data_IF_179979659797
#
_entry.id   IF_179979659797
#
_cell.length_a   1.000
_cell.length_b   1.000
_cell.length_c   1.000
_cell.angle_alpha   90.00
_cell.angle_beta   90.00
_cell.angle_gamma   90.00
#
_symmetry.space_group_name_H-M   'P 1'
#
loop_
_entity.id
_entity.type
_entity.pdbx_description
1 polymer ?
#
# COMPACT_ATOMS: atom_id res chain seq x y z
N UNK A 1 -76.79 -6.47 30.69
CA UNK A 1 -76.36 -4.75 30.45
C UNK A 1 -75.51 -4.63 28.82
N UNK A 2 -75.93 -4.49 28.08
CA UNK A 2 -75.31 -4.14 26.70
C UNK A 2 -73.58 -3.66 26.83
N UNK A 3 -72.42 -4.19 26.81
CA UNK A 3 -71.40 -3.55 26.80
C UNK A 3 -71.11 -2.64 24.84
N UNK A 4 -71.46 -1.33 25.02
CA UNK A 4 -71.27 -0.50 23.88
C UNK A 4 -69.91 -0.34 23.55
N UNK A 5 -69.82 -1.17 22.34
CA UNK A 5 -67.84 -1.42 21.52
C UNK A 5 -67.68 0.50 21.49
N UNK A 6 -66.85 0.88 21.89
CA UNK A 6 -66.34 2.51 21.27
C UNK A 6 -66.10 2.41 19.92
N UNK A 7 -66.66 3.23 18.92
CA UNK A 7 -66.40 3.27 17.41
C UNK A 7 -65.38 4.11 17.44
N UNK A 8 -64.84 4.64 18.13
CA UNK A 8 -63.44 5.89 17.94
C UNK A 8 -62.36 5.03 18.00
N UNK A 9 -62.05 4.22 18.26
CA UNK A 9 -60.95 3.52 18.91
C UNK A 9 -59.64 2.86 17.88
N UNK A 10 -60.95 2.43 16.72
CA UNK A 10 -60.28 2.08 15.29
C UNK A 10 -60.28 2.82 14.27
N UNK A 11 -60.66 4.24 14.08
CA UNK A 11 -60.82 4.95 13.21
C UNK A 11 -59.32 5.82 13.79
N UNK A 12 -58.82 6.27 15.22
CA UNK A 12 -57.53 6.84 15.05
C UNK A 12 -56.31 6.21 15.10
N UNK A 13 -56.60 4.43 15.17
CA UNK A 13 -55.42 3.55 14.91
C UNK A 13 -55.09 3.51 13.13
N UNK A 14 -56.01 3.48 12.40
CA UNK A 14 -56.27 4.01 11.13
C UNK A 14 -55.35 5.34 10.56
N UNK A 15 -55.84 5.90 11.46
CA UNK A 15 -55.42 7.25 10.51
C UNK A 15 -53.46 7.94 11.38
N UNK A 16 -53.40 6.69 12.55
CA UNK A 16 -52.10 6.62 12.81
C UNK A 16 -51.26 6.09 11.56
N UNK A 17 -51.94 4.58 11.26
CA UNK A 17 -51.25 3.87 10.76
C UNK A 17 -50.96 4.35 9.11
N UNK A 18 -51.87 5.18 8.43
CA UNK A 18 -52.04 6.00 7.36
C UNK A 18 -50.90 7.17 7.26
N UNK A 19 -50.78 7.99 7.99
CA UNK A 19 -49.85 9.11 8.48
C UNK A 19 -48.73 8.53 8.40
N UNK A 20 -48.09 7.48 9.00
CA UNK A 20 -47.00 6.68 9.03
C UNK A 20 -46.50 6.03 8.13
N UNK A 21 -47.12 5.69 7.04
CA UNK A 21 -47.24 5.46 5.66
C UNK A 21 -46.90 6.40 4.94
N UNK A 22 -47.52 7.39 5.31
CA UNK A 22 -47.55 8.98 4.07
C UNK A 22 -45.83 9.37 4.49
N UNK A 23 -45.87 9.85 6.01
CA UNK A 23 -44.09 10.42 6.38
C UNK A 23 -43.29 8.95 5.74
N UNK A 24 -43.17 8.05 5.73
CA UNK A 24 -42.40 6.92 5.34
C UNK A 24 -42.41 6.97 3.74
N UNK A 25 -43.37 7.05 3.28
CA UNK A 25 -43.49 7.28 1.73
C UNK A 25 -42.58 8.58 1.48
N UNK A 26 -42.96 9.93 2.08
CA UNK A 26 -42.43 11.10 1.80
C UNK A 26 -41.21 11.35 1.98
N UNK A 27 -40.60 10.33 2.98
CA UNK A 27 -39.12 10.55 2.93
C UNK A 27 -38.04 9.56 1.90
N UNK A 28 -38.84 8.55 1.25
CA UNK A 28 -38.62 7.89 0.08
C UNK A 28 -38.77 9.00 -1.14
N UNK A 29 -39.68 9.41 -1.31
CA UNK A 29 -40.20 10.64 -3.10
C UNK A 29 -39.47 11.60 -2.38
N UNK A 30 -38.80 12.48 -1.43
CA UNK A 30 -37.74 13.21 -2.18
C UNK A 30 -36.97 12.52 -3.47
N UNK A 31 -36.93 13.00 -4.13
CA UNK A 31 -35.60 12.97 -5.54
C UNK A 31 -34.40 12.87 -5.38
N UNK A 32 -33.79 12.35 -4.42
CA UNK A 32 -32.05 12.20 -4.19
C UNK A 32 -31.81 13.12 -5.42
N UNK A 33 -31.66 14.62 -5.07
CA UNK A 33 -31.22 15.61 -6.24
C UNK A 33 -29.56 14.50 -6.69
N UNK A 34 -29.35 13.69 -7.40
CA UNK A 34 -28.41 13.22 -7.90
C UNK A 34 -27.63 14.70 -8.29
N UNK A 35 -27.07 14.78 -6.78
CA UNK A 35 -25.79 16.28 -7.01
C UNK A 35 -24.91 15.54 -8.77
N UNK A 36 -24.93 15.69 -9.13
CA UNK A 36 -24.06 15.14 -10.82
C UNK A 36 -22.66 15.76 -10.04
N UNK A 37 -21.74 15.00 -8.88
CA UNK A 37 -20.80 15.32 -8.55
C UNK A 37 -19.91 14.62 -10.15
N UNK A 38 -19.40 16.47 -10.41
CA UNK A 38 -18.27 16.67 -11.94
C UNK A 38 -18.02 15.30 -11.55
N UNK A 39 -16.88 14.29 -12.46
CA UNK A 39 -16.00 13.83 -12.07
C UNK A 39 -14.85 14.29 -11.46
N UNK A 40 -14.17 13.55 -10.52
CA UNK A 40 -13.29 14.33 -10.06
C UNK A 40 -12.25 13.92 -10.90
N UNK A 41 -12.10 14.32 -12.15
CA UNK A 41 -11.14 15.03 -12.65
C UNK A 41 -10.62 16.27 -11.91
N UNK A 42 -10.22 16.56 -10.20
CA UNK A 42 -9.22 16.75 -10.07
C UNK A 42 -7.91 16.80 -9.90
N UNK A 43 -8.26 17.50 -11.47
CA UNK A 43 -6.77 18.21 -12.04
C UNK A 43 -5.94 18.62 -10.47
N UNK A 44 -4.54 18.30 -10.58
CA UNK A 44 -4.34 18.40 -8.51
C UNK A 44 -3.63 19.49 -9.50
N UNK A 45 -4.16 21.01 -8.98
CA UNK A 45 -3.85 21.98 -8.89
C UNK A 45 -2.15 21.81 -8.55
N UNK A 46 -1.48 22.30 -9.21
CA UNK A 46 0.33 22.14 -8.94
C UNK A 46 0.61 23.49 -8.95
N UNK A 47 1.81 24.09 -7.87
CA UNK A 47 2.18 25.25 -7.86
C UNK A 47 2.82 25.39 -9.50
N UNK A 48 2.69 26.82 -10.19
CA UNK A 48 3.22 26.62 -11.77
C UNK A 48 4.69 26.58 -11.48
N UNK A 49 5.42 26.59 -10.64
CA UNK A 49 6.72 25.98 -10.52
C UNK A 49 7.48 24.86 -10.55
N UNK A 50 6.11 23.81 -10.40
CA UNK A 50 6.67 22.17 -10.83
C UNK A 50 6.76 21.53 -12.55
N UNK A 51 7.96 21.70 -12.72
CA UNK A 51 8.64 21.83 -14.20
C UNK A 51 7.45 20.68 -14.45
N UNK A 52 6.91 20.81 -16.13
CA UNK A 52 6.61 19.15 -16.48
C UNK A 52 5.79 18.53 -16.09
N UNK A 53 4.44 19.06 -15.07
CA UNK A 53 3.21 18.21 -15.17
C UNK A 53 2.87 17.47 -16.51
N UNK A 54 2.91 18.14 -17.72
CA UNK A 54 2.57 17.66 -18.94
C UNK A 54 3.67 16.25 -18.77
N UNK A 55 4.84 16.28 -18.55
CA UNK A 55 5.57 14.99 -19.04
C UNK A 55 5.37 13.96 -17.61
N UNK A 56 4.76 14.39 -16.65
CA UNK A 56 4.32 13.39 -15.60
C UNK A 56 3.67 12.15 -16.45
N UNK A 57 4.54 11.15 -16.77
CA UNK A 57 3.74 10.04 -17.63
C UNK A 57 4.86 8.53 -17.12
N UNK A 58 4.15 7.49 -17.23
CA UNK A 58 4.94 6.33 -17.19
C UNK A 58 5.76 6.10 -18.31
N UNK A 59 6.95 6.07 -18.74
CA UNK A 59 7.13 6.24 -19.58
C UNK A 59 8.20 4.60 -19.64
N UNK A 60 7.91 3.58 -21.08
CA UNK A 60 8.28 2.24 -21.79
C UNK A 60 8.23 1.98 -22.80
N UNK A 61 9.29 0.90 -22.85
CA UNK A 61 9.20 0.23 -24.10
C UNK A 61 7.96 -0.41 -24.94
N UNK A 62 7.58 0.26 -26.05
CA UNK A 62 6.47 0.05 -27.40
C UNK A 62 5.79 -1.62 -26.80
N UNK A 63 6.89 -2.93 -26.68
CA UNK A 63 6.67 -3.91 -26.48
C UNK A 63 6.39 -4.65 -25.14
N UNK A 64 6.52 -3.70 -23.93
CA UNK A 64 6.07 -3.95 -22.61
C UNK A 64 4.60 -4.10 -22.85
N UNK A 65 3.89 -3.24 -23.58
CA UNK A 65 2.04 -3.37 -23.40
C UNK A 65 1.39 -3.00 -21.96
N UNK A 66 2.75 -1.72 -21.23
CA UNK A 66 1.90 -1.07 -19.77
C UNK A 66 0.35 -1.39 -20.28
N UNK A 67 0.27 -0.42 -20.55
CA UNK A 67 -1.15 0.87 -20.87
C UNK A 67 -2.53 -0.60 -20.91
N UNK A 68 -2.17 -1.46 -22.14
CA UNK A 68 -3.30 -2.61 -22.13
C UNK A 68 -3.59 -3.46 -21.18
N UNK A 69 -2.12 -3.88 -20.37
CA UNK A 69 -2.00 -4.87 -19.25
C UNK A 69 -3.05 -3.93 -17.82
N UNK A 70 -2.53 -2.72 -17.80
CA UNK A 70 -2.90 -1.83 -16.57
C UNK A 70 -4.67 -1.54 -17.00
N UNK A 71 -5.07 -1.18 -18.09
CA UNK A 71 -6.25 -1.01 -18.28
C UNK A 71 -6.96 -2.49 -17.78
N UNK A 72 -7.02 -4.11 -18.24
CA UNK A 72 -7.07 -4.82 -17.94
C UNK A 72 -7.78 -5.04 -16.23
N UNK A 73 -6.59 -5.11 -16.08
CA UNK A 73 -6.55 -5.07 -14.61
C UNK A 73 -7.39 -3.62 -13.45
N UNK A 74 -7.71 -2.90 -14.14
CA UNK A 74 -8.78 -1.62 -13.68
C UNK A 74 -9.81 -1.68 -13.91
N UNK A 75 -10.50 -2.69 -15.24
CA UNK A 75 -11.48 -2.51 -15.22
C UNK A 75 -12.03 -3.83 -15.17
N UNK A 76 -11.08 -5.15 -14.41
CA UNK A 76 -11.84 -6.24 -13.50
C UNK A 76 -11.99 -6.15 -12.23
N UNK A 77 -11.29 -4.68 -11.55
CA UNK A 77 -11.14 -3.88 -9.98
C UNK A 77 -12.22 -3.24 -10.46
N UNK A 78 -13.04 -2.63 -11.20
CA UNK A 78 -13.58 -1.87 -11.22
C UNK A 78 -15.39 -2.68 -11.70
N UNK A 79 -15.18 -3.72 -11.97
CA UNK A 79 -16.59 -4.50 -12.01
C UNK A 79 -16.64 -5.82 -10.86
N UNK A 80 -15.40 -5.05 -10.29
CA UNK A 80 -15.77 -6.06 -8.62
C UNK A 80 -15.56 -7.88 -8.75
N UNK A 81 -14.77 -8.27 -10.68
CA UNK A 81 -14.07 -9.34 -10.50
C UNK A 81 -13.03 -9.80 -9.74
N UNK A 82 -12.16 -9.35 -9.65
CA UNK A 82 -10.87 -9.12 -8.96
C UNK A 82 -10.47 -7.68 -8.58
N UNK A 83 -9.77 -7.45 -7.28
CA UNK A 83 -9.29 -6.42 -6.66
C UNK A 83 -7.53 -6.12 -7.72
N UNK A 84 -7.43 -5.07 -8.22
CA UNK A 84 -6.52 -4.47 -8.05
C UNK A 84 -5.23 -4.43 -7.46
N UNK A 85 -4.30 -5.44 -7.16
CA UNK A 85 -3.49 -5.35 -6.10
C UNK A 85 -1.79 -4.71 -6.39
N UNK A 86 -1.49 -3.73 -5.72
CA UNK A 86 -0.21 -3.21 -6.13
C UNK A 86 0.66 -2.90 -5.01
N UNK A 87 2.29 -3.71 -5.27
CA UNK A 87 3.37 -3.42 -4.19
C UNK A 87 3.83 -2.62 -4.49
N UNK A 88 4.29 -1.76 -3.52
CA UNK A 88 5.13 -0.49 -3.60
C UNK A 88 6.43 -1.30 -2.55
N UNK A 89 7.24 -1.32 -3.34
CA UNK A 89 8.76 -1.49 -2.56
C UNK A 89 9.04 -0.17 -2.24
N UNK A 90 9.80 0.43 -1.11
CA UNK A 90 10.97 1.29 -0.77
C UNK A 90 11.73 1.44 0.05
N UNK A 91 12.03 2.91 0.62
CA UNK A 91 12.61 3.00 1.77
C UNK A 91 11.78 4.09 3.18
N UNK A 92 12.67 4.87 3.64
CA UNK A 92 11.97 5.83 3.94
C UNK A 92 11.14 6.50 3.44
N UNK A 93 11.09 6.80 2.43
CA UNK A 93 9.59 7.66 1.45
C UNK A 93 9.03 6.82 1.48
N UNK A 94 8.95 5.51 1.72
CA UNK A 94 7.06 4.38 1.49
C UNK A 94 7.15 4.31 3.13
N UNK A 95 7.84 4.24 3.85
CA UNK A 95 7.68 3.60 5.32
C UNK A 95 6.62 4.13 6.49
N UNK A 96 6.91 5.62 5.92
CA UNK A 96 5.85 6.54 6.65
C UNK A 96 4.33 6.90 6.13
N UNK A 97 4.32 6.21 4.87
CA UNK A 97 2.98 5.74 4.19
C UNK A 97 2.07 7.22 3.92
N UNK A 98 2.77 8.70 4.00
CA UNK A 98 2.49 9.74 3.66
C UNK A 98 2.09 9.40 1.89
N UNK A 99 3.49 9.39 1.13
CA UNK A 99 3.36 9.37 -0.29
C UNK A 99 2.48 8.06 -0.88
N UNK A 100 2.51 6.72 -0.11
CA UNK A 100 2.04 5.79 -1.08
C UNK A 100 0.56 5.52 -0.05
N UNK A 101 -0.46 6.00 0.74
CA UNK A 101 -1.41 6.24 1.24
C UNK A 101 -2.22 7.30 0.82
N UNK A 102 -1.72 8.20 0.00
CA UNK A 102 -1.92 9.58 -1.10
C UNK A 102 -2.87 8.73 -2.13
N UNK A 103 -1.49 7.94 -2.99
CA UNK A 103 -2.18 7.34 -3.74
C UNK A 103 -2.85 5.75 -3.61
N UNK A 104 -2.53 5.24 -2.54
CA UNK A 104 -3.61 4.74 -2.37
C UNK A 104 -5.16 5.04 -2.50
N UNK A 105 -5.28 5.91 -1.56
CA UNK A 105 -6.66 7.30 -1.43
C UNK A 105 -7.19 7.74 -2.61
N UNK A 106 -6.21 8.06 -3.47
CA UNK A 106 -6.77 8.65 -5.00
C UNK A 106 -7.13 7.76 -5.68
N UNK A 107 -6.12 6.47 -5.77
CA UNK A 107 -6.79 5.49 -6.38
C UNK A 107 -7.79 4.31 -5.89
N UNK A 108 -8.06 4.76 -5.00
CA UNK A 108 -9.37 4.35 -4.18
C UNK A 108 -10.51 5.30 -4.85
N UNK A 109 -10.67 6.05 -4.85
CA UNK A 109 -11.23 7.28 -4.77
C UNK A 109 -11.77 6.80 -6.38
N UNK A 110 -10.56 6.36 -7.41
CA UNK A 110 -11.10 6.98 -8.80
C UNK A 110 -11.65 5.12 -8.98
N UNK A 111 -11.37 4.48 -8.63
CA UNK A 111 -11.89 2.90 -8.59
C UNK A 111 -13.26 3.06 -7.79
N UNK A 112 -13.99 3.87 -7.43
CA UNK A 112 -15.43 4.13 -6.45
C UNK A 112 -15.30 2.94 -5.52
N UNK A 113 -14.13 2.69 -4.82
CA UNK A 113 -14.25 1.81 -4.04
C UNK A 113 -14.05 2.64 -2.22
N UNK A 114 -15.15 2.29 -2.25
CA UNK A 114 -15.54 2.21 -0.62
C UNK A 114 -14.93 1.62 0.45
N UNK A 115 -14.28 0.36 0.12
CA UNK A 115 -14.14 -0.66 1.14
C UNK A 115 -12.31 -1.09 1.06
N UNK A 116 -11.92 -0.24 0.87
CA UNK A 116 -10.13 0.15 1.03
C UNK A 116 -9.52 -0.23 2.05
N UNK A 117 -8.99 -1.41 1.23
CA UNK A 117 -7.94 -2.18 2.54
C UNK A 117 -6.52 -1.58 2.70
N UNK A 118 -6.03 -1.79 4.14
CA UNK A 118 -5.22 -1.52 4.45
C UNK A 118 -3.93 -2.01 3.80
N UNK A 119 -3.58 -3.40 3.68
CA UNK A 119 -2.77 -4.27 2.65
C UNK A 119 -1.59 -4.15 3.98
N UNK A 120 -0.15 -4.13 3.30
CA UNK A 120 1.26 -4.80 3.96
C UNK A 120 1.16 -4.00 5.39
N UNK A 121 1.13 -4.29 7.11
CA UNK A 121 1.11 -3.71 8.10
C UNK A 121 2.52 -4.55 8.78
N UNK A 122 2.78 -3.48 9.14
CA UNK A 122 4.74 -4.09 10.57
C UNK A 122 4.42 -3.12 11.75
N UNK A 123 4.96 -4.16 12.68
CA UNK A 123 5.27 -3.35 13.98
C UNK A 123 6.39 -3.02 14.16
N UNK A 124 6.41 -1.82 13.15
CA UNK A 124 7.78 -0.85 13.02
C UNK A 124 8.01 -0.30 14.78
N UNK A 125 6.95 -0.03 15.80
CA UNK A 125 6.62 0.53 16.61
C UNK A 125 7.60 -0.16 17.95
N UNK A 126 7.19 -1.48 17.77
CA UNK A 126 7.77 -2.82 18.58
C UNK A 126 9.20 -3.12 18.14
N UNK A 127 9.51 -2.66 16.57
CA UNK A 127 10.87 -2.91 16.12
C UNK A 127 11.98 -1.20 16.69
N UNK A 128 11.13 -0.64 17.02
CA UNK A 128 12.31 0.39 17.13
C UNK A 128 12.22 1.54 16.45
N UNK A 129 11.14 1.42 15.41
CA UNK A 129 10.94 2.47 14.46
C UNK A 129 9.49 3.48 14.40
N UNK A 130 9.34 4.50 13.45
CA UNK A 130 7.72 4.91 13.17
C UNK A 130 6.90 3.83 12.53
N UNK A 131 5.66 4.11 12.72
CA UNK A 131 4.92 3.42 12.16
C UNK A 131 4.05 4.56 11.17
N UNK A 132 3.62 4.04 9.87
CA UNK A 132 2.11 5.01 9.75
C UNK A 132 1.30 5.59 10.66
N UNK A 133 0.52 6.82 10.24
CA UNK A 133 0.16 7.62 11.22
C UNK A 133 -1.50 6.41 11.23
N UNK A 134 -1.62 5.86 10.65
CA UNK A 134 -2.80 4.83 10.07
C UNK A 134 -3.11 3.95 10.95
N UNK A 135 -2.47 3.04 11.71
CA UNK A 135 -2.10 2.50 12.78
C UNK A 135 -1.51 2.49 13.97
N UNK A 136 -1.35 1.77 14.97
CA UNK A 136 -0.57 1.54 16.13
C UNK A 136 -0.67 0.05 16.26
N UNK A 137 1.04 -0.62 16.79
CA UNK A 137 1.26 -1.30 17.50
C UNK A 137 1.27 -1.76 18.49
N UNK A 138 1.10 -2.38 19.47
CA UNK A 138 1.52 -2.59 20.54
C UNK A 138 2.19 -4.51 21.11
N UNK A 139 2.86 -4.51 21.94
CA UNK A 139 3.43 -6.02 22.23
C UNK A 139 3.20 -6.55 23.30
N UNK A 140 2.99 -7.74 23.81
CA UNK A 140 3.39 -8.31 24.57
C UNK A 140 4.60 -9.47 24.70
N UNK A 141 4.92 -9.76 26.24
CA UNK A 141 6.31 -10.49 26.07
C UNK A 141 7.55 -9.99 24.95
N UNK A 142 8.47 -10.94 25.35
CA UNK A 142 9.73 -10.36 24.77
C UNK A 142 9.69 -10.72 22.80
N UNK A 143 10.12 -9.28 22.29
CA UNK A 143 10.55 -9.31 20.83
C UNK A 143 11.99 -8.99 20.67
N UNK A 144 12.09 -9.17 19.83
CA UNK A 144 14.18 -9.04 19.28
C UNK A 144 13.75 -9.02 17.69
N UNK A 145 14.36 -7.64 17.06
CA UNK A 145 14.22 -6.95 16.50
C UNK A 145 15.43 -7.90 14.84
N UNK A 146 15.14 -7.77 13.82
CA UNK A 146 15.79 -8.54 12.81
C UNK A 146 15.86 -6.99 11.86
N UNK A 147 17.01 -6.80 11.23
CA UNK A 147 17.32 -6.03 10.28
C UNK A 147 18.59 -6.29 9.16
N UNK A 148 18.53 -5.89 8.08
CA UNK A 148 19.12 -6.45 7.01
C UNK A 148 20.28 -5.64 7.37
N UNK A 149 21.05 -4.86 8.66
CA UNK A 149 22.30 -4.76 8.92
C UNK A 149 22.67 -6.19 9.91
N UNK A 150 22.09 -6.97 10.53
CA UNK A 150 22.60 -7.75 11.24
C UNK A 150 22.88 -9.04 10.33
N UNK A 151 24.11 -8.72 10.48
CA UNK A 151 24.88 -10.12 9.50
C UNK A 151 24.90 -11.06 10.07
N UNK A 152 24.44 -11.47 11.64
CA UNK A 152 24.23 -13.00 11.62
C UNK A 152 22.89 -13.71 11.70
N UNK A 153 21.93 -12.78 11.20
CA UNK A 153 20.19 -12.86 11.01
C UNK A 153 19.82 -12.61 10.24
N UNK A 154 20.55 -12.37 9.34
CA UNK A 154 19.61 -11.89 8.02
C UNK A 154 18.95 -12.92 7.20
N UNK A 155 19.07 -13.79 7.61
CA UNK A 155 18.80 -15.29 7.16
C UNK A 155 17.26 -15.52 7.21
N UNK A 156 16.37 -14.82 8.02
CA UNK A 156 15.22 -14.65 8.51
C UNK A 156 14.25 -13.35 8.23
N UNK A 157 14.84 -12.40 7.30
CA UNK A 157 14.30 -11.03 7.02
C UNK A 157 12.39 -11.62 6.12
N UNK A 158 11.56 -10.89 6.59
CA UNK A 158 10.63 -10.53 5.45
C UNK A 158 10.44 -9.56 4.43
N UNK A 159 9.71 -9.25 3.86
CA UNK A 159 9.39 -8.40 2.55
C UNK A 159 10.61 -7.41 1.89
N UNK A 160 9.93 -6.95 3.19
CA UNK A 160 10.20 -5.90 3.99
C UNK A 160 11.64 -5.36 4.26
N UNK A 161 12.81 -6.74 4.36
CA UNK A 161 13.98 -6.52 5.06
C UNK A 161 13.65 -6.33 6.55
N UNK A 162 12.75 -6.90 7.13
CA UNK A 162 12.99 -6.46 8.46
C UNK A 162 11.91 -7.56 8.95
N UNK A 163 12.40 -8.19 10.45
CA UNK A 163 11.23 -9.09 11.29
C UNK A 163 11.79 -9.04 12.65
N UNK A 164 10.44 -9.43 13.50
CA UNK A 164 10.46 -9.63 14.35
C UNK A 164 10.42 -10.78 15.13
N UNK A 165 11.39 -11.27 16.24
CA UNK A 165 11.23 -12.66 16.56
C UNK A 165 11.40 -13.01 18.03
N UNK A 166 10.57 -14.04 18.34
CA UNK A 166 10.67 -14.33 20.08
C UNK A 166 10.72 -15.88 20.19
N UNK A 167 10.70 -16.15 21.35
CA UNK A 167 11.13 -17.64 21.83
C UNK A 167 9.89 -17.59 23.11
N UNK A 168 9.22 -16.63 23.40
CA UNK A 168 8.56 -16.56 24.68
C UNK A 168 6.82 -16.72 23.90
N UNK A 169 6.29 -17.93 25.04
CA UNK A 169 4.97 -18.63 24.67
C UNK A 169 4.21 -17.18 24.88
N UNK A 170 4.32 -16.11 26.14
CA UNK A 170 3.34 -15.36 25.76
C UNK A 170 3.53 -14.40 25.26
N UNK A 171 3.95 -13.73 24.32
CA UNK A 171 4.01 -12.96 23.44
C UNK A 171 2.96 -13.13 22.53
N UNK A 172 2.67 -11.65 22.25
CA UNK A 172 1.11 -11.10 20.89
C UNK A 172 1.81 -10.01 20.86
N UNK A 173 1.17 -9.82 19.91
CA UNK A 173 0.92 -7.88 19.09
C UNK A 173 -0.55 -8.05 18.55
N UNK A 174 -0.53 -6.59 19.10
CA UNK A 174 -2.18 -6.02 18.76
C UNK A 174 -1.71 -4.98 18.06
N UNK A 175 -2.49 -4.70 16.92
CA UNK A 175 -3.16 -4.09 15.81
C UNK A 175 -4.25 -3.02 15.57
N UNK A 176 -3.79 -1.90 15.72
CA UNK A 176 -5.17 -1.24 16.12
C UNK A 176 -6.01 -0.48 14.65
N UNK A 177 -6.47 -0.31 13.93
CA UNK A 177 -6.37 0.78 12.60
C UNK A 177 -6.37 2.36 13.62
N UNK A 178 -6.63 2.93 12.49
CA UNK A 178 -6.67 4.57 12.66
C UNK A 178 -7.73 4.56 11.99
N UNK A 179 -8.65 5.18 12.41
CA UNK A 179 -9.67 5.92 11.40
C UNK A 179 -9.67 7.54 11.52
N UNK A 180 -8.67 7.80 10.63
CA UNK A 180 -8.01 9.48 10.77
C UNK A 180 -8.83 9.98 9.43
N UNK A 181 -8.11 10.97 8.98
CA UNK A 181 -8.97 11.64 7.58
C UNK A 181 -8.48 10.38 6.30
N UNK A 182 -7.77 9.45 6.34
CA UNK A 182 -8.35 7.99 5.53
C UNK A 182 -8.80 7.53 6.20
N UNK A 183 -9.95 6.87 5.25
CA UNK A 183 -11.07 6.37 5.77
C UNK A 183 -11.13 4.70 5.36
N UNK A 184 -9.87 4.22 6.15
CA UNK A 184 -9.37 2.78 6.46
C UNK A 184 -10.80 2.43 6.76
N UNK A 185 -11.42 1.47 6.20
CA UNK A 185 -13.03 0.71 6.75
C UNK A 185 -12.24 -0.21 7.47
N UNK A 186 -12.97 -1.57 8.16
CA UNK A 186 -13.01 -2.42 8.89
C UNK A 186 -12.46 -3.95 7.79
N UNK A 187 -11.45 -4.28 8.58
CA UNK A 187 -10.72 -5.48 7.73
C UNK A 187 -11.51 -6.82 7.85
N UNK A 188 -11.54 -7.74 7.50
CA UNK A 188 -12.49 -9.36 7.56
C UNK A 188 -11.10 -10.28 6.90
N UNK A 189 -10.47 -9.90 6.55
CA UNK A 189 -9.45 -10.55 6.18
C UNK A 189 -7.86 -10.46 6.74
N UNK A 190 -7.15 -11.71 7.45
CA UNK A 190 -5.93 -11.40 7.77
C UNK A 190 -4.78 -12.40 7.30
N UNK A 191 -4.14 -11.71 6.71
CA UNK A 191 -2.96 -12.90 6.49
C UNK A 191 -1.55 -12.34 7.22
N UNK A 192 -0.50 -13.47 7.70
CA UNK A 192 -0.17 -13.34 8.79
C UNK A 192 1.69 -13.98 8.11
N UNK A 193 2.27 -13.54 7.90
CA UNK A 193 3.45 -13.65 7.24
C UNK A 193 4.48 -14.05 8.50
N UNK A 194 5.17 -15.11 8.48
CA UNK A 194 6.13 -16.08 9.77
C UNK A 194 6.58 -16.69 9.47
N UNK A 195 7.77 -16.88 10.09
CA UNK A 195 8.76 -18.49 10.19
C UNK A 195 8.94 -18.99 11.22
N UNK A 196 9.25 -20.54 11.59
CA UNK A 196 10.05 -21.15 12.64
C UNK A 196 10.72 -21.75 12.23
N UNK A 197 11.74 -21.64 13.78
CA UNK A 197 12.65 -22.47 13.02
C UNK A 197 12.90 -23.51 14.84
N UNK A 198 12.71 -24.84 14.88
CA UNK A 198 12.75 -25.55 15.87
C UNK A 198 11.74 -25.39 16.79
N UNK A 199 10.36 -24.93 16.42
CA UNK A 199 9.49 -25.33 16.94
C UNK A 199 8.26 -25.32 15.73
N UNK A 200 7.04 -25.74 16.52
CA UNK A 200 5.86 -25.97 15.84
C UNK A 200 4.75 -24.91 16.38
N UNK A 201 4.52 -23.63 15.85
CA UNK A 201 4.01 -22.69 16.25
C UNK A 201 3.62 -22.02 15.47
N UNK A 202 2.23 -21.57 15.43
CA UNK A 202 1.26 -20.56 14.54
C UNK A 202 0.78 -19.51 15.05
N UNK A 203 0.87 -18.52 14.55
CA UNK A 203 0.21 -17.19 15.00
C UNK A 203 -1.02 -17.39 14.38
N UNK A 204 -2.16 -16.87 15.32
CA UNK A 204 -3.65 -16.86 15.43
C UNK A 204 -3.65 -15.85 15.84
N UNK A 205 -5.31 -15.08 15.14
CA UNK A 205 -5.96 -14.08 15.68
C UNK A 205 -6.69 -14.66 17.07
N UNK A 206 -6.83 -13.66 17.71
CA UNK A 206 -7.89 -14.20 19.21
C UNK A 206 -9.08 -13.89 19.16
N UNK A 207 -9.79 -13.13 18.12
CA UNK A 207 -11.21 -12.96 17.44
C UNK A 207 -11.05 -14.17 16.75
N UNK A 208 -12.67 -14.62 17.10
CA UNK A 208 -13.29 -15.40 16.00
C UNK A 208 -12.92 -15.78 15.12
N UNK A 209 -12.34 -16.26 14.23
CA UNK A 209 -12.33 -16.46 12.79
C UNK A 209 -11.93 -18.36 12.35
N UNK A 210 -11.97 -18.26 10.72
CA UNK A 210 -11.84 -19.30 10.36
C UNK A 210 -10.27 -19.99 9.44
N UNK A 211 -9.23 -20.38 9.91
CA UNK A 211 -8.13 -20.71 9.35
C UNK A 211 -8.73 -21.32 7.85
N UNK A 212 -8.59 -19.86 7.12
CA UNK A 212 -8.25 -20.21 5.19
C UNK A 212 -7.41 -21.16 4.54
N UNK A 213 -5.80 -21.06 4.93
CA UNK A 213 -5.02 -21.42 4.18
C UNK A 213 -3.61 -21.48 4.99
N UNK A 214 -3.27 -22.47 5.08
CA UNK A 214 -1.79 -22.57 5.85
C UNK A 214 -0.71 -22.97 4.91
N UNK A 215 0.37 -22.00 4.68
CA UNK A 215 1.22 -22.70 4.02
C UNK A 215 2.46 -22.12 4.20
N UNK A 216 3.66 -22.39 3.42
CA UNK A 216 5.00 -22.38 4.35
C UNK A 216 5.46 -20.84 4.00
N UNK A 217 5.50 -20.30 5.38
CA UNK A 217 5.99 -18.76 5.77
C UNK A 217 4.46 -18.47 5.86
N UNK A 218 3.52 -18.52 5.59
CA UNK A 218 1.96 -17.78 5.53
C UNK A 218 0.97 -18.81 6.43
N UNK A 219 -0.14 -17.66 6.93
CA UNK A 219 -1.36 -18.35 7.39
C UNK A 219 -2.39 -17.16 7.00
N UNK A 220 -3.52 -17.67 6.22
CA UNK A 220 -4.58 -17.00 6.29
C UNK A 220 -6.15 -16.77 7.16
N UNK A 221 -6.04 -16.18 8.06
CA UNK A 221 -8.10 -16.18 8.63
C UNK A 221 -8.79 -14.97 8.30
N UNK A 222 -10.25 -15.68 8.06
CA UNK A 222 -11.29 -14.63 7.51
C UNK A 222 -11.69 -15.12 8.95
N UNK A 223 -12.22 -13.54 9.76
CA UNK A 223 -12.61 -13.45 10.41
C UNK A 223 -14.12 -13.31 10.23
N UNK A 224 -14.58 -13.84 11.43
CA UNK A 224 -16.28 -13.99 11.38
C UNK A 224 -17.13 -12.64 11.00
N UNK A 225 -16.56 -11.54 11.21
CA UNK A 225 -17.18 -10.20 11.54
C UNK A 225 -15.96 -8.78 11.17
N UNK A 226 -16.11 -7.52 10.02
CA UNK A 226 -15.10 -7.29 9.85
C UNK A 226 -14.73 -6.12 11.19
N UNK A 227 -13.23 -5.96 11.44
CA UNK A 227 -12.45 -5.40 12.42
C UNK A 227 -11.90 -4.46 12.28
N UNK A 228 -11.82 -3.27 13.18
CA UNK A 228 -10.66 -2.21 13.24
C UNK A 228 -9.29 -2.74 13.91
N UNK A 229 -9.55 -3.45 14.91
CA UNK A 229 -8.54 -4.15 15.44
C UNK A 229 -8.24 -5.52 16.37
N UNK A 230 -7.27 -6.28 16.31
CA UNK A 230 -6.91 -7.59 16.24
C UNK A 230 -5.51 -7.40 17.26
N UNK A 231 -5.63 -9.03 17.78
CA UNK A 231 -4.68 -9.33 18.87
C UNK A 231 -4.39 -10.57 18.11
N UNK A 232 -2.76 -10.85 18.04
CA UNK A 232 -2.65 -12.03 17.56
C UNK A 232 -1.76 -13.07 18.80
N UNK A 233 -1.62 -13.88 18.68
CA UNK A 233 -1.21 -14.96 19.61
C UNK A 233 -0.82 -16.20 19.22
N UNK A 234 -0.14 -16.63 19.59
CA UNK A 234 0.90 -17.99 19.38
C UNK A 234 0.38 -19.31 19.84
N UNK A 235 0.25 -19.84 19.24
CA UNK A 235 -0.31 -21.29 19.27
C UNK A 235 0.46 -22.63 18.70
N UNK A 236 0.56 -23.76 19.67
CA UNK A 236 1.24 -25.11 19.13
C UNK A 236 2.31 -25.25 20.59
N UNK A 237 3.22 -26.11 19.49
CA UNK A 237 4.46 -26.89 20.43
C UNK A 237 5.60 -25.73 20.69
N UNK A 238 5.67 -25.14 21.74
CA UNK A 238 6.93 -24.47 21.97
C UNK A 238 7.83 -25.62 22.23
N UNK A 239 9.53 -24.87 21.98
CA UNK A 239 10.88 -25.47 22.49
C UNK A 239 11.61 -24.24 22.54
N UNK A 240 12.25 -24.51 23.81
CA UNK A 240 13.19 -23.52 25.10
C UNK A 240 14.43 -22.95 23.53
N UNK A 241 14.82 -23.98 22.53
CA UNK A 241 15.84 -23.60 21.75
C UNK A 241 14.92 -22.50 20.11
N UNK A 242 13.96 -23.02 20.47
CA UNK A 242 12.79 -22.89 19.23
C UNK A 242 12.84 -21.12 18.99
N UNK A 243 12.11 -20.46 17.89
CA UNK A 243 12.19 -19.23 17.68
C UNK A 243 11.14 -19.00 16.31
N UNK A 244 10.53 -17.74 16.40
CA UNK A 244 9.43 -17.58 15.19
C UNK A 244 9.72 -16.73 14.82
N UNK A 245 9.20 -16.21 13.86
CA UNK A 245 9.55 -14.50 13.68
C UNK A 245 8.70 -14.06 12.87
N UNK A 246 7.86 -12.92 13.35
CA UNK A 246 7.24 -12.11 12.40
C UNK A 246 7.82 -11.43 10.78
N UNK A 247 6.94 -11.36 10.02
CA UNK A 247 7.97 -10.90 8.81
C UNK A 247 6.41 -9.89 8.45
N UNK A 248 5.29 -10.04 9.20
CA UNK A 248 4.59 -8.73 8.56
C UNK A 248 3.25 -9.34 8.81
N UNK A 249 1.93 -8.24 8.17
CA UNK A 249 0.72 -8.76 8.32
C UNK A 249 0.20 -8.31 6.62
N UNK A 250 -0.94 -8.60 6.34
CA UNK A 250 -1.51 -8.12 5.73
C UNK A 250 -3.07 -7.94 6.05
N UNK A 251 -4.05 -6.71 6.14
CA UNK A 251 -5.12 -6.54 6.20
C UNK A 251 -5.89 -6.14 5.19
N UNK A 252 -6.85 -7.02 4.66
CA UNK A 252 -7.32 -6.99 3.71
C UNK A 252 -9.10 -6.78 3.91
N UNK A 253 -9.97 -6.26 3.53
CA UNK A 253 -11.59 -6.31 3.34
C UNK A 253 -11.86 -7.09 2.11
N UNK A 254 -12.60 -7.94 2.06
CA UNK A 254 -12.73 -9.28 1.04
C UNK A 254 -13.50 -8.10 0.23
N UNK A 255 -14.26 -6.86 0.36
CA UNK A 255 -15.07 -6.53 -0.40
C UNK A 255 -14.01 -5.21 -1.31
N UNK A 256 -13.07 -5.21 -1.10
CA UNK A 256 -12.13 -4.32 -1.44
C UNK A 256 -12.17 -3.97 -3.52
N UNK A 257 -11.90 -3.22 -3.91
CA UNK A 257 -11.57 -3.15 -5.33
C UNK A 257 -9.72 -2.54 -5.27
N UNK A 258 -9.27 -1.90 -4.81
CA UNK A 258 -7.91 -2.07 -4.36
C UNK A 258 -7.50 -2.44 -3.46
N UNK A 259 -6.24 -3.25 -3.28
CA UNK A 259 -5.22 -3.48 -2.46
C UNK A 259 -3.93 -2.80 -2.54
N UNK A 260 -3.65 -2.07 -1.79
CA UNK A 260 -2.22 -1.05 -1.81
C UNK A 260 -0.88 -1.53 -1.15
N UNK A 261 -0.58 -2.43 -1.12
CA UNK A 261 0.83 -2.82 -0.24
C UNK A 261 2.25 -1.84 -0.19
N UNK A 262 2.24 -1.22 0.88
CA UNK A 262 3.51 -0.33 1.11
C UNK A 262 4.45 -1.12 1.84
N UNK A 263 5.58 -1.32 1.09
CA UNK A 263 7.01 -2.14 1.78
C UNK A 263 8.21 -0.90 1.60
N UNK A 264 7.60 -0.09 2.86
CA UNK A 264 9.23 0.52 3.28
C UNK A 264 9.43 0.28 4.31
N UNK A 265 11.04 0.51 4.10
CA UNK A 265 12.18 0.72 5.47
C UNK A 265 12.70 1.94 5.42
N UNK A 266 12.95 2.34 6.45
CA UNK A 266 13.88 3.52 6.53
C UNK A 266 15.47 2.53 6.67
N UNK A 267 16.47 3.68 6.02
CA UNK A 267 17.58 2.94 4.91
C UNK A 267 17.79 1.99 4.41
N UNK A 268 16.51 1.66 4.13
CA UNK A 268 16.77 0.31 2.98
C UNK A 268 16.92 0.94 1.61
N UNK A 269 18.17 0.27 0.89
CA UNK A 269 18.67 0.16 -0.30
C UNK A 269 18.33 -1.40 -1.23
N UNK A 270 18.58 -1.01 -2.23
CA UNK A 270 18.38 -2.31 -3.34
C UNK A 270 18.81 -4.07 -2.24
N UNK A 271 20.12 -3.84 -1.60
CA UNK A 271 20.26 -5.08 -0.91
C UNK A 271 19.74 -5.49 -0.03
N UNK A 272 18.92 -4.57 0.40
CA UNK A 272 18.02 -5.17 1.99
C UNK A 272 17.04 -5.76 1.46
N UNK A 273 16.57 -6.04 0.28
CA UNK A 273 16.01 -6.90 -0.44
C UNK A 273 16.25 -7.99 -0.77
N UNK A 274 17.41 -8.09 -1.56
CA UNK A 274 18.85 -9.19 -2.20
C UNK A 274 18.50 -10.09 -1.11
N UNK A 275 19.58 -9.23 0.21
CA UNK A 275 19.27 -9.96 1.21
C UNK A 275 18.01 -11.06 1.95
N UNK A 276 17.28 -10.59 1.77
CA UNK A 276 15.89 -11.36 2.46
C UNK A 276 15.79 -12.37 1.74
N UNK A 277 15.51 -13.51 2.70
CA UNK A 277 15.57 -15.38 1.90
C UNK A 277 13.74 -15.23 1.82
N UNK A 278 13.46 -14.56 2.48
CA UNK A 278 11.66 -14.86 2.38
C UNK A 278 11.33 -13.82 1.45
N UNK A 279 11.74 -12.85 0.32
CA UNK A 279 11.26 -11.96 -0.30
C UNK A 279 10.31 -12.98 -1.00
N UNK A 280 11.04 -13.66 -2.24
CA UNK A 280 10.49 -14.40 -2.69
C UNK A 280 9.26 -14.80 -2.62
N UNK A 281 8.97 -15.73 -1.14
CA UNK A 281 7.66 -15.95 -0.27
C UNK A 281 6.81 -14.66 -0.15
N UNK A 282 7.41 -13.64 -0.19
CA UNK A 282 6.32 -12.32 0.16
C UNK A 282 5.81 -12.40 -0.95
N UNK A 283 6.78 -12.33 -2.36
CA UNK A 283 5.92 -11.72 -3.42
C UNK A 283 4.73 -12.56 -3.57
N UNK A 284 5.29 -14.19 -3.70
CA UNK A 284 4.39 -14.72 -3.73
C UNK A 284 2.82 -15.54 -3.17
N UNK A 285 3.40 -14.89 -2.11
CA UNK A 285 1.79 -14.68 -1.24
C UNK A 285 1.34 -13.18 -1.21
N UNK A 286 1.60 -12.34 -1.55
CA UNK A 286 1.14 -11.04 -1.71
C UNK A 286 0.48 -10.92 -2.96
N UNK A 287 0.95 -12.20 -4.29
CA UNK A 287 0.34 -12.34 -5.64
C UNK A 287 0.23 -10.33 -6.74
N UNK A 288 0.88 -9.52 -6.20
CA UNK A 288 0.45 -8.28 -6.45
C UNK A 288 1.01 -8.51 -8.23
N UNK A 289 -0.24 -7.57 -8.84
CA UNK A 289 -0.44 -7.17 -10.82
C UNK A 289 0.27 -6.02 -11.14
N UNK A 290 0.52 -5.50 -9.76
CA UNK A 290 1.68 -4.12 -10.36
C UNK A 290 2.83 -4.15 -8.93
N UNK A 291 4.14 -3.80 -9.67
CA UNK A 291 5.21 -3.74 -8.63
C UNK A 291 5.88 -2.88 -8.73
N UNK A 292 5.93 -1.63 -7.78
CA UNK A 292 6.68 -0.56 -8.10
C UNK A 292 7.72 -0.70 -7.25
N UNK A 293 8.91 -0.24 -7.66
CA UNK A 293 10.21 -0.37 -6.98
C UNK A 293 10.65 1.29 -6.91
N UNK A 294 10.63 1.89 -5.55
CA UNK A 294 10.88 2.77 -5.13
C UNK A 294 12.24 2.94 -4.43
N UNK A 295 13.59 2.94 -5.40
CA UNK A 295 15.09 2.53 -4.23
C UNK A 295 16.00 3.41 -4.97
N UNK A 296 17.39 3.46 -4.51
CA UNK A 296 17.75 4.66 -5.08
C UNK A 296 18.79 5.54 -3.95
N UNK A 297 17.61 6.25 -3.49
CA UNK A 297 18.49 7.16 -2.42
C UNK A 297 19.42 6.89 -1.60
N UNK A 298 18.90 5.46 -0.42
CA UNK A 298 20.00 5.41 0.34
C UNK A 298 21.31 4.37 -0.47
N UNK A 299 21.79 4.00 -1.43
CA UNK A 299 22.36 3.57 -2.84
C UNK A 299 23.11 4.64 -2.91
N UNK A 300 22.74 5.82 -3.11
CA UNK A 300 23.57 6.68 -3.71
C UNK A 300 23.63 7.80 -2.88
N UNK A 301 23.38 7.42 -1.50
CA UNK A 301 23.63 8.94 -0.41
C UNK A 301 25.23 9.12 0.00
N UNK A 302 25.86 7.91 -0.46
CA UNK A 302 27.56 7.93 0.09
C UNK A 302 28.74 8.54 -0.97
N UNK A 303 29.20 8.77 -0.50
CA UNK A 303 30.20 9.27 -1.29
C UNK A 303 31.31 7.95 -2.16
N UNK A 304 31.01 6.55 -1.68
CA UNK A 304 31.62 5.70 -2.04
C UNK A 304 30.59 4.83 -3.25
N UNK A 305 29.64 6.15 -3.70
CA UNK A 305 28.54 5.27 -4.25
C UNK A 305 29.19 4.78 -5.86
N UNK A 306 29.09 3.11 -5.99
CA UNK A 306 29.04 2.91 -7.48
C UNK A 306 27.94 2.17 -8.42
N UNK A 307 27.92 3.13 -9.44
CA UNK A 307 26.87 2.69 -10.19
C UNK A 307 26.88 1.47 -10.73
N UNK A 308 27.98 0.70 -11.33
CA UNK A 308 27.85 -0.48 -11.46
C UNK A 308 27.42 -1.41 -10.72
N UNK A 309 27.67 -1.29 -9.37
CA UNK A 309 27.16 -2.16 -8.40
C UNK A 309 26.03 -2.06 -8.01
N UNK A 310 25.41 -0.58 -8.36
CA UNK A 310 23.84 -0.13 -8.29
C UNK A 310 23.39 -1.04 -8.98
N UNK A 311 23.48 -0.85 -10.43
CA UNK A 311 22.70 -1.40 -11.36
C UNK A 311 22.68 -2.84 -11.45
N UNK A 312 23.97 -3.27 -11.14
CA UNK A 312 23.57 -5.31 -10.98
C UNK A 312 22.87 -5.72 -9.77
N UNK A 313 22.43 -4.97 -9.05
CA UNK A 313 21.92 -5.39 -7.69
C UNK A 313 20.22 -4.82 -7.98
N UNK A 314 20.33 -3.85 -8.77
CA UNK A 314 18.65 -3.50 -9.24
C UNK A 314 18.20 -4.57 -10.33
N UNK A 315 19.30 -5.12 -11.16
CA UNK A 315 18.67 -5.83 -12.63
C UNK A 315 18.48 -7.39 -11.75
N UNK A 316 19.37 -7.42 -10.63
CA UNK A 316 18.75 -8.85 -9.76
C UNK A 316 17.64 -8.63 -9.08
N UNK A 317 17.91 -7.55 -8.17
CA UNK A 317 15.92 -8.09 -8.03
C UNK A 317 14.95 -7.85 -8.71
N UNK A 318 15.06 -6.96 -9.52
CA UNK A 318 13.60 -7.07 -10.73
C UNK A 318 14.22 -8.70 -11.34
N UNK A 319 14.87 -9.38 -11.54
CA UNK A 319 15.11 -10.35 -11.83
C UNK A 319 14.23 -11.48 -10.79
N UNK A 320 14.88 -11.06 -10.06
CA UNK A 320 14.00 -12.42 -8.98
C UNK A 320 12.32 -11.66 -8.35
N UNK A 321 11.84 -10.40 -9.04
CA UNK A 321 10.61 -10.05 -9.20
C UNK A 321 10.17 -10.73 -10.24
N UNK A 322 10.84 -10.86 -11.32
CA UNK A 322 9.48 -11.07 -12.72
C UNK A 322 9.82 -12.53 -12.49
N UNK A 323 10.72 -13.35 -12.05
CA UNK A 323 10.57 -15.20 -11.80
C UNK A 323 9.73 -15.42 -10.91
N UNK A 324 9.24 -14.89 -9.78
CA UNK A 324 8.33 -15.19 -9.14
C UNK A 324 6.91 -14.54 -9.51
N UNK A 325 6.68 -13.73 -10.45
CA UNK A 325 5.57 -12.84 -10.60
C UNK A 325 5.63 -12.62 -12.59
N UNK A 326 5.47 -13.13 -13.00
CA UNK A 326 5.81 -13.69 -14.39
C UNK A 326 4.90 -12.41 -15.12
N UNK A 327 3.72 -12.59 -14.55
CA UNK A 327 2.47 -11.86 -15.16
C UNK A 327 2.57 -10.29 -14.67
N UNK A 328 3.05 -9.84 -13.53
CA UNK A 328 3.04 -8.72 -12.99
C UNK A 328 3.94 -7.52 -13.74
N UNK A 329 2.99 -6.07 -13.74
CA UNK A 329 3.95 -5.09 -14.35
C UNK A 329 5.06 -4.35 -13.34
N UNK A 330 5.85 -4.54 -14.08
CA UNK A 330 6.69 -3.64 -12.96
C UNK A 330 7.46 -2.09 -13.46
N UNK A 331 6.89 -1.46 -12.27
CA UNK A 331 7.16 0.09 -12.96
C UNK A 331 8.83 0.61 -11.46
N UNK A 332 9.58 1.07 -12.27
CA UNK A 332 10.88 1.81 -11.35
C UNK A 332 10.25 3.26 -11.56
N UNK A 333 10.87 3.85 -9.79
CA UNK A 333 10.54 5.30 -9.90
C UNK A 333 12.01 5.69 -9.61
N UNK A 334 12.87 6.74 -9.97
CA UNK A 334 14.02 7.70 -10.18
C UNK A 334 13.43 8.06 -8.28
N UNK A 335 14.64 8.11 -7.62
CA UNK A 335 14.94 8.77 -6.36
C UNK A 335 14.99 10.50 -6.62
N UNK A 336 13.96 10.93 -5.45
CA UNK A 336 14.34 12.71 -5.97
C UNK A 336 15.75 12.91 -5.96
N UNK A 337 15.69 14.39 -6.46
CA UNK A 337 16.99 15.46 -5.95
C UNK A 337 16.87 15.70 -4.57
N UNK A 338 18.12 15.26 -3.84
CA UNK A 338 18.04 15.65 -2.54
C UNK A 338 19.81 16.61 -2.79
N UNK A 339 19.97 16.50 -1.13
CA UNK A 339 20.93 17.12 -0.35
C UNK A 339 22.00 15.61 -0.16
N UNK A 340 23.49 15.70 0.33
CA UNK A 340 24.34 15.01 0.90
C UNK A 340 24.36 15.93 2.21
N UNK A 341 23.90 15.18 3.64
CA UNK A 341 24.68 16.25 4.85
C UNK A 341 24.22 17.22 4.46
N UNK A 342 22.62 17.61 4.12
CA UNK A 342 21.91 19.01 3.60
C UNK A 342 22.37 19.95 3.16
N UNK A 343 24.25 19.88 2.58
CA UNK A 343 25.01 20.68 2.13
C UNK A 343 25.04 20.72 0.41
N UNK A 344 25.57 19.65 0.80
CA UNK A 344 25.71 19.04 -1.20
C UNK A 344 25.38 18.55 -1.69
N UNK A 345 25.25 19.11 -3.26
CA UNK A 345 24.02 18.47 -4.22
C UNK A 345 24.94 16.65 -4.38
N UNK A 346 23.57 15.87 -4.56
CA UNK A 346 23.87 14.72 -4.53
C UNK A 346 24.12 14.42 -6.56
N UNK A 347 25.59 14.61 -6.90
CA UNK A 347 25.61 13.96 -8.55
C UNK A 347 25.47 13.18 -9.16
N UNK A 348 25.60 11.77 -8.10
CA UNK A 348 24.91 10.53 -8.18
C UNK A 348 23.91 10.18 -8.93
N UNK A 349 22.64 10.96 -8.61
CA UNK A 349 21.26 10.84 -8.97
C UNK A 349 21.08 10.46 -10.67
N UNK A 350 22.29 11.01 -11.55
CA UNK A 350 22.04 11.31 -13.06
C UNK A 350 22.50 10.18 -13.36
N UNK A 351 23.36 9.31 -12.77
CA UNK A 351 23.86 7.86 -13.29
C UNK A 351 23.01 7.02 -12.63
N UNK A 352 22.29 6.95 -11.27
CA UNK A 352 21.25 6.12 -10.81
C UNK A 352 20.34 6.28 -11.71
N UNK A 353 19.62 7.12 -12.13
CA UNK A 353 18.92 7.83 -13.00
C UNK A 353 18.96 6.89 -14.26
N UNK A 354 19.79 7.14 -15.13
CA UNK A 354 20.25 6.45 -16.50
C UNK A 354 20.44 4.97 -16.35
N UNK A 355 20.83 4.23 -14.94
CA UNK A 355 20.77 3.14 -14.92
C UNK A 355 19.56 2.57 -14.76
N UNK A 356 18.73 3.16 -13.87
CA UNK A 356 16.87 2.80 -14.20
C UNK A 356 16.35 2.45 -14.79
N UNK A 357 16.60 3.62 -16.05
CA UNK A 357 16.42 3.62 -17.88
C UNK A 357 16.94 2.44 -18.32
N UNK A 358 17.88 2.27 -18.07
CA UNK A 358 18.77 1.08 -18.86
C UNK A 358 18.55 0.02 -18.57
N UNK A 359 17.85 -0.61 -17.18
CA UNK A 359 17.00 -1.86 -16.60
C UNK A 359 15.98 -2.01 -17.44
N UNK A 360 15.27 -0.62 -17.11
CA UNK A 360 13.57 -1.12 -17.28
C UNK A 360 13.70 -0.99 -19.07
N UNK A 361 14.61 -0.83 -19.50
CA UNK A 361 14.75 -1.56 -20.81
C UNK A 361 14.98 -2.46 -21.08
N UNK A 362 15.82 -3.10 -20.66
CA UNK A 362 16.08 -4.53 -20.67
C UNK A 362 15.01 -5.62 -20.27
N UNK A 363 14.54 -4.97 -19.05
CA UNK A 363 13.37 -5.83 -18.75
C UNK A 363 12.17 -5.53 -18.67
N UNK A 364 12.02 -5.07 -19.64
CA UNK A 364 10.82 -4.19 -20.42
C UNK A 364 9.81 -3.78 -19.39
N UNK A 365 10.13 -3.50 -18.46
CA UNK A 365 9.80 -2.34 -17.12
C UNK A 365 9.46 -0.87 -17.93
N UNK A 366 8.32 -0.25 -16.63
CA UNK A 366 8.05 1.07 -16.66
C UNK A 366 8.76 1.90 -16.27
N UNK A 367 9.06 3.21 -16.15
CA UNK A 367 9.76 4.22 -15.24
C UNK A 367 8.74 5.27 -15.15
N UNK A 368 8.73 6.06 -13.99
CA UNK A 368 8.36 7.37 -13.37
C UNK A 368 9.17 7.53 -12.93
N UNK A 369 9.64 8.67 -13.62
CA UNK A 369 10.91 9.84 -13.46
C UNK A 369 10.76 11.25 -12.31
N UNK A 370 10.65 10.31 -11.02
CA UNK A 370 10.21 11.67 -10.18
C UNK A 370 11.82 12.88 -10.17
N UNK A 371 13.20 12.00 -10.27
CA UNK A 371 13.94 13.03 -10.81
C UNK A 371 13.83 14.33 -11.44
N UNK A 372 13.00 14.09 -12.28
CA UNK A 372 12.73 15.04 -13.54
C UNK A 372 11.47 15.89 -13.55
N UNK A 373 10.68 15.18 -12.57
CA UNK A 373 9.64 15.85 -12.69
C UNK A 373 9.53 16.89 -11.45
N UNK A 374 10.43 16.81 -10.21
CA UNK A 374 10.51 17.67 -9.13
C UNK A 374 11.71 18.65 -10.23
N UNK A 375 12.34 18.56 -10.93
CA UNK A 375 12.87 19.65 -11.76
C UNK A 375 14.53 19.39 -11.89
N UNK A 376 15.04 18.23 -11.66
CA UNK A 376 16.08 17.52 -11.78
C UNK A 376 17.21 18.52 -10.34
N UNK A 377 18.32 18.73 -11.05
CA UNK A 377 19.28 19.37 -10.42
C UNK A 377 18.98 20.39 -9.30
N UNK A 378 19.43 20.38 -8.29
CA UNK A 378 18.77 21.51 -7.15
C UNK A 378 16.81 21.53 -6.70
N UNK A 379 16.27 21.03 -7.50
CA UNK A 379 14.61 21.10 -7.42
C UNK A 379 14.39 20.68 -5.86
N UNK A 380 15.15 20.22 -5.24
CA UNK A 380 14.92 20.34 -3.82
C UNK A 380 14.91 21.32 -3.20
N UNK A 381 16.28 22.13 -3.51
CA UNK A 381 15.77 24.02 -2.49
C UNK A 381 14.80 24.27 -3.36
N UNK A 382 13.98 24.22 -4.36
CA UNK A 382 12.87 24.45 -4.71
C UNK A 382 11.70 23.99 -3.66
N UNK A 383 11.31 23.12 -4.13
CA UNK A 383 10.53 22.38 -3.28
C UNK A 383 10.86 22.75 -1.71
N UNK A 384 12.25 22.98 -0.96
CA UNK A 384 11.66 23.64 0.60
C UNK A 384 11.82 24.76 0.51
N UNK A 385 11.86 25.41 -0.59
CA UNK A 385 11.20 27.22 -0.60
C UNK A 385 10.12 27.11 -0.56
N UNK A 386 9.26 26.16 -1.15
CA UNK A 386 7.68 25.74 -0.71
C UNK A 386 7.11 25.58 0.22
N UNK A 387 8.05 25.15 1.24
CA UNK A 387 7.96 24.77 2.26
C UNK A 387 7.26 23.23 2.02
N UNK A 388 7.52 22.25 1.23
CA UNK A 388 7.34 20.93 1.14
C UNK A 388 8.26 19.93 1.78
N UNK A 389 9.67 20.20 2.09
CA UNK A 389 10.95 19.64 2.46
C UNK A 389 10.70 19.34 4.13
N UNK A 390 11.63 18.23 4.47
CA UNK A 390 11.85 18.13 5.78
C UNK A 390 13.32 18.91 6.22
N UNK A 391 13.62 19.52 7.37
CA UNK A 391 15.05 20.27 7.30
C UNK A 391 16.47 19.81 6.58
N UNK A 392 15.80 18.12 6.59
CA UNK A 392 17.47 17.37 5.98
C UNK A 392 17.50 17.66 4.45
N UNK A 393 16.62 18.59 3.70
CA UNK A 393 16.11 17.77 2.24
C UNK A 393 16.67 17.08 1.27
N UNK A 394 16.21 15.87 2.14
CA UNK A 394 16.42 14.44 1.75
C UNK A 394 14.71 14.54 2.19
N UNK A 395 14.43 14.22 2.98
CA UNK A 395 12.76 13.95 3.35
C UNK A 395 11.88 15.12 2.88
N UNK A 396 10.66 14.66 2.51
CA UNK A 396 9.89 15.38 2.00
C UNK A 396 9.15 15.51 3.76
N UNK A 397 8.42 16.37 3.68
CA UNK A 397 7.22 16.98 5.11
C UNK A 397 5.82 15.96 4.40
N UNK A 398 4.87 15.81 5.51
CA UNK A 398 3.53 15.00 4.53
C UNK A 398 2.71 16.42 3.82
N UNK A 399 2.93 17.17 3.54
CA UNK A 399 2.82 18.40 2.20
C UNK A 399 3.56 17.72 0.82
N UNK A 400 4.44 17.93 0.90
CA UNK A 400 5.78 17.23 -0.22
C UNK A 400 5.43 15.67 -0.41
N UNK A 401 5.03 14.80 0.44
CA UNK A 401 4.94 13.63 0.09
C UNK A 401 3.29 13.31 -0.70
N UNK A 402 2.58 13.79 0.00
CA UNK A 402 1.23 13.93 -0.61
C UNK A 402 1.27 14.38 -2.03
N UNK A 403 2.20 15.52 -2.16
CA UNK A 403 2.22 16.13 -3.71
C UNK A 403 2.55 15.07 -4.15
N UNK A 404 4.21 14.36 -3.87
CA UNK A 404 4.48 13.31 -4.47
C UNK A 404 3.19 12.02 -4.92
N UNK A 405 2.48 12.02 -4.18
CA UNK A 405 1.60 11.00 -4.40
C UNK A 405 0.64 10.77 -5.31
N UNK A 406 -0.12 12.68 -5.00
CA UNK A 406 -0.80 12.89 -6.28
C UNK A 406 -0.69 12.70 -7.43
N UNK A 407 1.20 13.28 -8.11
CA UNK A 407 1.56 13.22 -9.44
C UNK A 407 1.73 11.49 -9.95
N UNK A 408 2.38 10.84 -8.63
CA UNK A 408 2.71 9.03 -9.09
C UNK A 408 1.02 8.57 -9.72
N UNK A 409 -0.04 9.19 -8.77
CA UNK A 409 -1.74 8.73 -9.25
C UNK A 409 -1.86 9.40 -10.60
N UNK A 410 -1.36 10.64 -10.91
CA UNK A 410 -1.90 10.91 -11.99
C UNK A 410 -1.45 10.46 -13.14
N UNK A 411 0.05 9.81 -12.88
CA UNK A 411 0.87 9.15 -13.80
C UNK A 411 0.24 7.67 -13.92
N UNK A 412 -0.01 6.90 -13.15
CA UNK A 412 -0.96 5.91 -13.42
C UNK A 412 -2.35 6.56 -13.77
N UNK A 413 -3.24 6.91 -13.61
CA UNK A 413 -4.07 7.04 -14.24
C UNK A 413 -4.13 7.20 -15.68
N UNK A 414 -3.57 8.04 -16.28
CA UNK A 414 -2.73 8.67 -17.72
C UNK A 414 -1.74 7.30 -17.97
N UNK A 415 -1.86 6.10 -17.71
CA UNK A 415 -1.23 4.99 -18.21
C UNK A 415 -2.56 4.05 -18.70
N UNK A 416 -3.86 4.22 -17.76
CA UNK A 416 -4.95 3.63 -17.76
C UNK A 416 -5.82 4.69 -18.70
N UNK A 417 -5.99 4.73 -20.42
CA UNK A 417 -6.06 5.34 -21.43
C UNK A 417 -6.99 5.68 -21.07
N UNK A 418 -8.28 5.11 -20.41
CA UNK A 418 -9.93 5.20 -20.13
C UNK A 418 -10.07 5.37 -18.46
N UNK A 419 -11.16 6.52 -18.65
CA UNK A 419 -11.79 6.32 -17.04
C UNK A 419 -12.29 5.21 -17.04
N UNK A 420 -12.82 4.57 -15.92
CA UNK A 420 -13.62 3.20 -15.85
C UNK A 420 -14.96 4.01 -15.98
N UNK A 421 -15.27 4.67 -15.93
CA UNK A 421 -16.85 5.86 -15.67
C UNK A 421 -17.25 5.62 -17.00
N UNK A 422 -16.07 6.03 -18.16
CA UNK A 422 -16.58 6.22 -19.66
C UNK A 422 -17.04 5.08 -20.11
N UNK A 423 -16.74 4.03 -19.98
CA UNK A 423 -17.40 2.93 -20.41
C UNK A 423 -18.59 3.01 -19.96
N UNK A 424 -19.10 2.98 -19.41
CA UNK A 424 -21.24 3.15 -18.95
C UNK A 424 -21.92 3.95 -19.81
N UNK A 425 -20.85 4.55 -20.92
CA UNK A 425 -21.75 5.15 -22.29
C UNK A 425 -21.63 4.45 -23.52
N UNK A 426 -21.10 2.95 -23.12
CA UNK A 426 -21.31 2.31 -24.48
C UNK A 426 -22.09 0.94 -24.68
N UNK A 427 -22.95 0.60 -25.59
CA UNK A 427 -23.93 -0.05 -25.03
C UNK A 427 -23.29 -1.93 -25.16
N UNK A 428 -23.38 -2.46 -24.11
CA UNK A 428 -23.02 -3.67 -24.63
C UNK A 428 -22.86 -4.37 -25.46
N UNK A 429 -21.97 -4.50 -26.39
CA UNK A 429 -21.78 -5.63 -27.29
C UNK A 429 -22.25 -6.96 -26.55
N UNK A 430 -23.68 -7.61 -27.41
CA UNK A 430 -24.08 -8.43 -26.80
C UNK A 430 -23.49 -10.16 -26.95
#
# INVERSE_FOLDING_TARGET
MLKRRNPYGLALMRIGVIVLIALYLILFAIPRRLKTTKSPSAAVELPPEIYGYEDNTIVYQPAANLSEQFNRMVERAYRGHEPLTILHIGDSHIQADFFTGEVRQLLSSWLDDDYTSRGFTFPFQVAGSNNPEDYSITSQGEWRVNKFNDTTETAYLGIAGIALTTRDPSARLSIRLHHGEQRFQRFDIINIFYGTNGMDVVPRPTTPSQMVKQGDGHVSYRLNEPVDSITIELAGQFSPKGRLSIFGFDLQNSRAKLIYHAVGLNGANVRTHLRSRNFGHGLSHLNPQVVIVSLGTNDAYSDAFNVRAFGSNLLLLISKIQQVLPHALVILTTPGDHLINREKPNEALEQVRAEIYRIAGEMNCGVWDFYRIMGGAGSINTWAEMGMCANDKLHFNSKGYRLQGALLYSALVKLSQHHPLDERKSPAYE
#
